data_IF_743151499780
#
_entry.id   IF_743151499780
#
_cell.length_a   1.000
_cell.length_b   1.000
_cell.length_c   1.000
_cell.angle_alpha   90.00
_cell.angle_beta   90.00
_cell.angle_gamma   90.00
#
_symmetry.space_group_name_H-M   'P 1'
#
loop_
_entity.id
_entity.type
_entity.pdbx_description
1 polymer ?
#
# COMPACT_ATOMS: atom_id res chain seq x y z
N UNK A 1 0.85 0.34 9.39
CA UNK A 1 0.68 -0.93 8.83
C UNK A 1 0.03 -0.50 7.64
N UNK A 2 0.00 -0.44 6.04
CA UNK A 2 -1.14 0.04 4.85
C UNK A 2 -1.73 -1.34 4.97
N UNK A 3 -1.64 -3.06 5.03
CA UNK A 3 -2.37 -3.93 4.81
C UNK A 3 -2.38 -4.78 3.42
N UNK A 4 -1.02 -4.19 3.12
CA UNK A 4 -0.51 -5.51 1.82
C UNK A 4 0.43 -6.63 2.63
N UNK A 5 -0.10 -7.88 1.92
CA UNK A 5 1.04 -8.31 2.18
C UNK A 5 2.14 -8.64 1.59
N UNK A 6 3.23 -9.96 2.23
CA UNK A 6 4.91 -9.66 1.63
C UNK A 6 4.55 -10.65 0.63
N UNK A 7 5.37 -10.08 -0.83
CA UNK A 7 5.58 -11.01 -1.84
C UNK A 7 7.04 -11.31 -2.22
N UNK A 8 7.74 -12.20 -1.08
CA UNK A 8 9.18 -12.24 -1.96
C UNK A 8 9.58 -12.77 -3.07
N UNK A 9 8.81 -13.27 -3.70
CA UNK A 9 8.98 -14.23 -4.84
C UNK A 9 8.77 -12.92 -5.86
N UNK A 10 8.43 -11.50 -5.57
CA UNK A 10 8.50 -10.26 -6.37
C UNK A 10 9.58 -9.99 -6.60
N UNK A 11 9.73 -8.79 -7.77
CA UNK A 11 10.49 -8.34 -8.68
C UNK A 11 11.21 -7.21 -7.84
N UNK A 12 12.46 -6.77 -8.20
CA UNK A 12 13.00 -5.07 -7.06
C UNK A 12 11.76 -3.91 -7.34
N UNK A 13 11.21 -4.03 -8.58
CA UNK A 13 9.90 -2.93 -8.95
C UNK A 13 8.63 -2.68 -7.76
N UNK A 14 8.01 -3.67 -7.39
CA UNK A 14 7.11 -4.07 -6.33
C UNK A 14 8.18 -4.00 -4.87
N UNK A 15 7.73 -3.08 -4.17
CA UNK A 15 8.23 -2.86 -2.48
C UNK A 15 7.83 -3.69 -1.47
N UNK A 16 6.92 -4.86 -1.92
CA UNK A 16 6.17 -5.59 -0.84
C UNK A 16 7.17 -6.65 -0.85
N UNK A 17 7.82 -6.92 -2.52
CA UNK A 17 9.12 -7.83 -2.41
C UNK A 17 10.09 -8.09 -1.53
N UNK A 18 10.40 -7.17 -0.98
CA UNK A 18 11.25 -6.58 0.55
C UNK A 18 12.62 -7.01 0.18
N UNK A 19 13.29 -8.00 1.27
CA UNK A 19 14.64 -8.78 1.14
C UNK A 19 14.66 -9.65 -0.45
N UNK A 20 13.37 -9.94 -0.97
CA UNK A 20 13.86 -11.25 -1.90
C UNK A 20 14.59 -10.61 -3.03
N UNK A 21 14.88 -9.64 -3.80
CA UNK A 21 15.68 -9.36 -4.96
C UNK A 21 16.99 -9.47 -4.28
N UNK A 22 17.47 -9.21 -3.21
CA UNK A 22 18.41 -9.00 -2.91
C UNK A 22 19.05 -7.77 -2.31
N UNK A 23 20.18 -7.65 -1.58
CA UNK A 23 20.26 -6.14 -1.03
C UNK A 23 21.02 -4.97 -2.43
N UNK A 24 20.89 -5.55 -3.49
CA UNK A 24 21.34 -4.66 -4.70
C UNK A 24 20.02 -3.74 -4.76
N UNK A 25 18.92 -4.04 -4.49
CA UNK A 25 17.38 -3.73 -4.72
C UNK A 25 17.07 -2.18 -3.80
N UNK A 26 17.08 -1.14 -3.99
CA UNK A 26 17.28 0.09 -3.62
C UNK A 26 15.82 0.59 -3.81
N UNK A 27 14.30 -0.16 -4.61
CA UNK A 27 13.68 0.77 -5.20
C UNK A 27 12.72 0.78 -3.61
N UNK A 28 12.54 2.32 -3.44
CA UNK A 28 11.53 2.74 -2.08
C UNK A 28 10.07 2.71 -2.75
N UNK A 29 10.05 2.92 -3.56
CA UNK A 29 8.30 3.02 -4.57
C UNK A 29 8.12 1.76 -4.62
N UNK A 30 6.08 2.28 -4.04
CA UNK A 30 5.22 0.98 -4.53
C UNK A 30 5.28 1.32 -5.94
N UNK A 31 4.45 -0.02 -6.80
CA UNK A 31 4.28 -0.21 -8.01
C UNK A 31 2.53 0.20 -8.11
N UNK A 32 2.20 0.54 -9.29
CA UNK A 32 1.19 0.76 -9.40
C UNK A 32 0.09 -0.24 -8.69
N UNK A 33 -0.10 -1.29 -8.92
CA UNK A 33 -0.92 -2.54 -8.65
C UNK A 33 -1.02 -2.51 -6.93
N UNK A 34 0.15 -2.25 -6.17
CA UNK A 34 0.50 -2.06 -4.91
C UNK A 34 -0.57 -0.49 -4.24
N UNK A 35 -0.14 0.30 -4.86
CA UNK A 35 -1.21 1.65 -4.66
C UNK A 35 -2.29 1.36 -4.84
N UNK A 36 -3.17 0.68 -5.92
CA UNK A 36 -4.42 0.93 -5.81
C UNK A 36 -4.91 -0.11 -4.99
N UNK A 37 -4.01 -1.29 -4.60
CA UNK A 37 -4.52 -2.04 -3.38
C UNK A 37 -4.48 -1.22 -2.21
N UNK A 38 -4.00 -0.93 -1.77
CA UNK A 38 -3.66 0.30 -0.50
C UNK A 38 -5.45 1.43 -1.01
N UNK A 39 -5.14 1.94 -1.52
CA UNK A 39 -6.24 2.95 -2.08
C UNK A 39 -7.70 1.99 -2.16
N UNK A 40 -7.70 0.59 -2.28
CA UNK A 40 -9.15 -0.35 -2.37
C UNK A 40 -9.24 -0.34 -0.82
N UNK A 41 -7.97 -1.02 -0.14
CA UNK A 41 -8.27 -1.41 1.67
C UNK A 41 -8.58 0.21 2.33
N UNK A 42 -8.43 1.40 1.90
CA UNK A 42 -8.37 2.32 2.61
C UNK A 42 -9.37 3.36 2.11
N UNK A 43 -10.23 2.80 1.21
CA UNK A 43 -11.71 3.75 0.39
C UNK A 43 -13.04 3.86 1.44
N UNK A 44 -13.05 2.75 2.28
CA UNK A 44 -13.81 2.75 3.44
C UNK A 44 -13.52 3.21 5.00
N UNK A 45 -12.35 3.44 4.66
CA UNK A 45 -11.69 4.42 5.98
C UNK A 45 -11.57 5.57 5.85
N UNK A 46 -11.52 6.43 4.55
CA UNK A 46 -11.72 7.57 4.21
C UNK A 46 -13.26 8.05 4.51
N UNK A 47 -13.74 7.55 2.98
CA UNK A 47 -15.53 7.59 3.50
C UNK A 47 -15.84 7.60 5.09
N UNK A 48 -15.48 6.79 5.85
CA UNK A 48 -15.73 7.08 7.41
C UNK A 48 -15.94 8.59 7.98
N UNK A 49 -14.43 9.21 7.71
CA UNK A 49 -13.96 10.16 8.23
C UNK A 49 -14.34 11.36 7.60
N UNK A 50 -15.09 11.05 6.76
CA UNK A 50 -15.32 12.28 5.76
C UNK A 50 -16.84 12.62 6.10
N UNK A 51 -17.63 11.03 7.02
CA UNK A 51 -19.05 11.28 7.53
C UNK A 51 -18.77 11.55 8.83
N UNK A 52 -18.12 11.51 9.40
CA UNK A 52 -17.77 11.91 11.03
C UNK A 52 -17.63 13.53 10.55
N UNK A 53 -16.72 13.63 9.88
CA UNK A 53 -16.42 15.34 9.58
C UNK A 53 -17.94 15.90 9.12
N UNK A 54 -18.10 15.70 7.92
CA UNK A 54 -20.19 15.77 7.82
C UNK A 54 -20.87 16.02 9.15
N UNK A 55 -20.79 15.04 9.96
CA UNK A 55 -21.56 14.89 11.68
C UNK A 55 -21.29 15.90 12.09
N UNK A 56 -20.09 16.54 12.18
CA UNK A 56 -19.55 17.52 13.18
C UNK A 56 -19.97 18.73 12.87
N UNK A 57 -21.09 19.69 12.42
CA UNK A 57 -21.74 20.65 11.83
C UNK A 57 -23.10 20.80 12.03
#
# INVERSE_FOLDING_TARGET
MLGLPDHYEGPCSELMSGGGPGPSCTNSQPDQAEISRVNQLWANGLAKLEKQLAKSH
#
